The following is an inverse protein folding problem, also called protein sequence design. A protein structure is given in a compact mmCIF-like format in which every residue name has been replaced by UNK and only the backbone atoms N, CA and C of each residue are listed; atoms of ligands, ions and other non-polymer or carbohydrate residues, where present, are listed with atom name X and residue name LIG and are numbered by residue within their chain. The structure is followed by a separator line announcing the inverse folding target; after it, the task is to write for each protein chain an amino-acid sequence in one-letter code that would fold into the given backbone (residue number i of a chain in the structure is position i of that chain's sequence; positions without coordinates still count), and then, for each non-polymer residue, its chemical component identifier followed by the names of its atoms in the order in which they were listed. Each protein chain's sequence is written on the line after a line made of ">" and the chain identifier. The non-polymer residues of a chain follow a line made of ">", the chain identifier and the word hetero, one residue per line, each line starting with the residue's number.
data_IF_012953801714
#
_entry.id   IF_012953801714
#
_cell.length_a   1.000
_cell.length_b   1.000
_cell.length_c   1.000
_cell.angle_alpha   90.00
_cell.angle_beta   90.00
_cell.angle_gamma   90.00
#
_symmetry.space_group_name_H-M   'P 1'
#
loop_
_entity.id
_entity.type
_entity.pdbx_description
1 polymer ?
#
# COMPACT_ATOMS: atom_id res chain seq x y z
N UNK A 1 -20.20 -36.09 -66.26
CA UNK A 1 -19.84 -37.09 -66.85
C UNK A 1 -17.51 -36.69 -66.55
N UNK A 2 -16.94 -37.26 -65.74
CA UNK A 2 -17.31 -38.38 -65.56
C UNK A 2 -16.38 -38.37 -63.99
N UNK A 3 -16.87 -39.22 -62.61
CA UNK A 3 -16.72 -40.71 -62.47
C UNK A 3 -14.98 -41.11 -62.37
N UNK A 4 -14.67 -41.65 -61.04
CA UNK A 4 -14.56 -42.64 -60.04
C UNK A 4 -13.84 -41.97 -58.95
N UNK A 5 -13.92 -42.63 -58.04
CA UNK A 5 -13.68 -43.82 -56.71
C UNK A 5 -13.01 -45.05 -57.63
N UNK A 6 -11.84 -45.18 -56.30
CA UNK A 6 -12.36 -45.95 -55.49
C UNK A 6 -10.84 -46.32 -54.76
N UNK A 7 -10.64 -46.26 -53.35
CA UNK A 7 -10.35 -47.68 -52.23
C UNK A 7 -8.63 -48.09 -52.00
N UNK A 8 -8.16 -47.42 -51.04
CA UNK A 8 -7.35 -49.10 -50.27
C UNK A 8 -6.03 -49.59 -50.35
N UNK A 9 -5.47 -49.62 -49.27
CA UNK A 9 -5.59 -50.07 -47.67
C UNK A 9 -4.17 -50.21 -47.27
N UNK A 10 -4.11 -50.14 -45.78
CA UNK A 10 -3.12 -50.65 -44.55
C UNK A 10 -1.82 -50.89 -44.89
N UNK A 11 -0.89 -50.77 -43.81
CA UNK A 11 -0.95 -50.18 -42.75
C UNK A 11 0.60 -50.21 -41.83
N UNK A 12 0.17 -49.56 -40.43
CA UNK A 12 0.58 -49.83 -39.47
C UNK A 12 2.51 -49.51 -39.24
N UNK A 13 2.21 -48.50 -38.44
CA UNK A 13 3.13 -49.04 -36.55
C UNK A 13 3.54 -47.48 -35.78
N UNK A 14 2.96 -47.51 -34.53
CA UNK A 14 3.46 -46.30 -33.76
C UNK A 14 4.39 -45.54 -33.70
N UNK A 15 3.92 -44.04 -33.18
CA UNK A 15 4.54 -43.68 -32.19
C UNK A 15 3.70 -42.42 -31.19
N UNK A 16 3.34 -42.58 -30.44
CA UNK A 16 3.17 -41.62 -29.09
C UNK A 16 2.80 -40.25 -29.31
N UNK A 17 1.76 -40.05 -28.64
CA UNK A 17 1.07 -38.93 -28.02
C UNK A 17 1.30 -37.56 -28.66
N UNK A 18 -0.28 -37.30 -28.41
CA UNK A 18 -1.26 -35.68 -28.11
C UNK A 18 -1.02 -34.98 -27.53
N UNK A 19 -0.40 -33.42 -27.78
CA UNK A 19 -0.31 -32.79 -26.59
C UNK A 19 -1.84 -32.41 -26.38
N UNK A 20 -1.91 -32.43 -24.92
CA UNK A 20 -3.45 -31.70 -23.97
C UNK A 20 -2.23 -30.46 -24.00
N UNK A 21 -3.31 -29.07 -23.92
CA UNK A 21 -2.78 -27.76 -23.51
C UNK A 21 -2.98 -27.98 -21.95
N UNK A 22 -1.96 -27.11 -21.28
CA UNK A 22 -1.84 -26.51 -20.12
C UNK A 22 -2.85 -25.61 -19.72
N UNK A 23 -3.71 -26.05 -18.77
CA UNK A 23 -4.40 -25.18 -17.80
C UNK A 23 -3.45 -24.47 -16.66
N UNK A 24 -3.22 -22.99 -17.09
CA UNK A 24 -2.89 -22.23 -15.97
C UNK A 24 -3.41 -21.63 -15.20
N UNK A 25 -2.95 -22.34 -13.95
CA UNK A 25 -3.34 -21.66 -12.65
C UNK A 25 -3.02 -20.21 -12.32
N UNK A 26 -3.40 -19.71 -12.03
CA UNK A 26 -3.20 -18.18 -11.93
C UNK A 26 -2.95 -17.80 -10.32
N UNK A 27 -1.34 -17.59 -10.51
CA UNK A 27 -0.90 -17.22 -9.27
C UNK A 27 -1.12 -15.70 -9.51
N UNK A 28 -1.44 -15.30 -8.48
CA UNK A 28 -1.77 -14.40 -7.84
C UNK A 28 -0.61 -13.92 -6.37
N UNK A 29 0.21 -12.98 -6.76
CA UNK A 29 0.90 -12.42 -5.75
C UNK A 29 1.14 -11.02 -6.10
N UNK A 30 1.39 -10.81 -4.07
CA UNK A 30 0.44 -9.25 -3.83
C UNK A 30 1.47 -7.85 -4.22
N UNK A 31 0.46 -7.19 -4.50
CA UNK A 31 1.02 -5.64 -4.51
C UNK A 31 1.12 -5.06 -2.98
N UNK A 32 2.35 -4.38 -2.79
CA UNK A 32 2.20 -3.75 -1.55
C UNK A 32 3.33 -2.34 -2.04
N UNK A 33 2.81 -0.68 -1.75
CA UNK A 33 2.34 -0.53 -0.83
C UNK A 33 1.90 1.19 -0.44
N UNK A 34 1.48 1.53 0.81
CA UNK A 34 1.34 2.46 0.92
C UNK A 34 0.93 2.41 2.53
N UNK A 35 2.20 2.10 3.55
CA UNK A 35 2.29 1.47 4.88
C UNK A 35 1.90 -0.22 4.82
N UNK A 36 2.88 -0.97 4.49
CA UNK A 36 2.83 -2.26 4.11
C UNK A 36 2.54 -2.89 5.51
N UNK A 37 1.40 -3.74 5.48
CA UNK A 37 0.56 -4.34 6.16
C UNK A 37 1.72 -5.88 6.35
N UNK A 38 2.10 -6.02 7.39
CA UNK A 38 3.26 -7.26 7.43
C UNK A 38 2.45 -8.39 8.49
N UNK A 39 2.37 -9.05 8.04
CA UNK A 39 1.50 -10.05 9.41
C UNK A 39 2.95 -11.56 9.51
N UNK A 40 2.85 -11.31 10.79
CA UNK A 40 4.28 -11.72 11.59
C UNK A 40 3.51 -13.32 12.10
N UNK A 41 3.81 -14.68 11.72
CA UNK A 41 2.94 -15.42 12.15
C UNK A 41 3.91 -16.05 13.72
N UNK A 42 4.07 -16.06 15.05
CA UNK A 42 4.97 -16.85 15.38
C UNK A 42 4.07 -18.05 16.75
N UNK A 43 4.16 -18.97 17.05
CA UNK A 43 3.39 -19.97 17.83
C UNK A 43 5.08 -21.20 18.18
N UNK A 44 5.58 -20.30 19.19
CA UNK A 44 6.82 -21.31 19.60
C UNK A 44 6.78 -21.20 21.38
N UNK A 45 6.67 -21.70 22.09
CA UNK A 45 6.98 -22.10 23.54
C UNK A 45 8.22 -23.29 23.96
N UNK A 46 9.07 -22.50 24.39
CA UNK A 46 10.20 -23.23 25.10
C UNK A 46 11.66 -23.84 24.77
N UNK A 47 12.61 -23.24 24.15
CA UNK A 47 13.53 -23.59 25.50
C UNK A 47 14.63 -23.11 24.54
N UNK A 48 15.34 -22.23 25.76
CA UNK A 48 16.98 -21.71 25.75
C UNK A 48 17.76 -22.20 25.25
N UNK A 49 19.09 -21.87 24.27
CA UNK A 49 20.78 -22.20 24.44
C UNK A 49 21.45 -21.44 23.28
N UNK A 50 22.34 -20.56 24.05
CA UNK A 50 23.56 -19.88 23.38
C UNK A 50 23.42 -18.54 22.59
N UNK A 51 23.76 -17.75 22.84
CA UNK A 51 23.88 -16.30 22.50
C UNK A 51 24.26 -16.04 20.56
N UNK A 52 25.38 -16.30 20.06
CA UNK A 52 25.70 -16.48 18.95
C UNK A 52 25.08 -17.37 17.82
N UNK A 53 24.40 -18.51 18.32
CA UNK A 53 23.87 -18.96 17.64
C UNK A 53 22.08 -18.77 17.22
N UNK A 54 21.51 -17.91 19.15
CA UNK A 54 20.09 -17.36 19.22
C UNK A 54 20.44 -16.03 17.76
N UNK A 55 21.22 -15.27 17.46
CA UNK A 55 21.66 -14.20 16.82
C UNK A 55 21.54 -14.74 15.42
N UNK A 56 22.15 -15.55 14.71
CA UNK A 56 21.55 -16.44 12.97
C UNK A 56 20.50 -16.76 13.58
N UNK A 57 19.95 -18.00 14.71
CA UNK A 57 18.59 -18.30 14.20
C UNK A 57 17.52 -17.46 14.98
N UNK A 58 18.02 -16.23 15.24
CA UNK A 58 16.66 -15.43 15.15
C UNK A 58 16.35 -14.75 14.18
N UNK A 59 17.77 -14.51 12.99
CA UNK A 59 17.40 -13.58 11.20
C UNK A 59 16.99 -14.96 10.68
N UNK A 60 17.29 -16.41 10.52
CA UNK A 60 16.81 -17.44 10.52
C UNK A 60 15.12 -17.50 10.80
N UNK A 61 14.96 -17.21 11.87
CA UNK A 61 13.35 -17.15 12.45
C UNK A 61 12.56 -16.02 11.74
N UNK A 62 13.12 -15.02 11.74
CA UNK A 62 12.64 -13.88 11.14
C UNK A 62 12.50 -14.36 9.89
N UNK A 63 13.59 -14.45 8.81
CA UNK A 63 13.10 -15.37 7.63
C UNK A 63 12.65 -16.16 7.68
N UNK A 64 12.11 -17.10 8.73
CA UNK A 64 10.72 -18.56 8.52
C UNK A 64 9.60 -17.79 8.80
N UNK A 65 9.78 -16.54 9.68
CA UNK A 65 8.31 -15.71 10.35
C UNK A 65 7.69 -15.61 8.57
N UNK A 66 8.10 -15.23 7.93
CA UNK A 66 7.45 -14.12 6.63
C UNK A 66 8.08 -12.81 6.08
N UNK A 67 8.85 -12.29 7.91
CA UNK A 67 9.35 -10.95 7.99
C UNK A 67 10.50 -10.80 6.75
N UNK A 68 10.29 -10.93 5.23
CA UNK A 68 11.10 -10.83 4.05
C UNK A 68 11.82 -9.37 4.01
N UNK A 69 11.15 -8.65 5.10
CA UNK A 69 11.21 -7.26 4.37
C UNK A 69 11.19 -6.48 6.32
N UNK A 70 12.56 -5.52 6.04
CA UNK A 70 12.79 -4.72 7.34
C UNK A 70 11.31 -3.95 7.56
N UNK A 71 10.81 -3.62 8.58
CA UNK A 71 9.65 -2.79 9.38
C UNK A 71 10.02 -1.32 8.34
N UNK A 72 9.23 -0.96 7.36
CA UNK A 72 9.56 0.59 6.83
C UNK A 72 8.85 1.57 7.41
N UNK A 73 9.28 2.78 7.13
CA UNK A 73 8.61 3.74 7.72
C UNK A 73 7.16 3.89 8.05
N UNK A 74 6.45 3.45 7.24
CA UNK A 74 5.27 3.72 7.18
C UNK A 74 4.49 2.19 7.44
N UNK A 75 4.95 1.14 7.72
CA UNK A 75 4.42 -0.02 8.12
C UNK A 75 3.76 -0.43 9.09
N UNK A 76 2.77 -1.25 9.19
CA UNK A 76 1.51 -2.14 9.90
C UNK A 76 1.71 -3.46 10.84
N UNK A 77 2.75 -3.90 11.46
CA UNK A 77 2.98 -4.78 11.77
C UNK A 77 1.61 -5.63 12.66
N UNK A 78 1.77 -6.89 12.59
CA UNK A 78 0.52 -7.72 13.07
C UNK A 78 1.09 -9.17 13.40
N UNK A 79 0.83 -8.89 15.01
CA UNK A 79 1.45 -9.54 15.59
C UNK A 79 0.62 -10.36 16.74
N UNK A 80 0.75 -12.11 16.85
CA UNK A 80 0.14 -12.62 18.17
C UNK A 80 1.36 -12.75 19.18
N UNK A 81 1.22 -13.59 19.82
CA UNK A 81 1.93 -14.13 21.30
C UNK A 81 3.54 -13.81 20.66
N UNK A 82 4.39 -13.91 21.38
CA UNK A 82 5.90 -13.78 20.64
C UNK A 82 6.90 -14.17 21.52
N UNK A 83 8.10 -14.66 21.33
CA UNK A 83 8.75 -15.28 22.05
C UNK A 83 9.69 -13.80 22.40
N UNK A 84 10.44 -13.65 23.70
CA UNK A 84 10.99 -12.25 24.27
C UNK A 84 12.04 -11.69 23.66
N UNK A 85 12.82 -12.76 22.50
CA UNK A 85 13.79 -12.41 21.30
C UNK A 85 13.51 -11.78 20.52
N UNK A 86 12.24 -12.08 19.98
CA UNK A 86 11.61 -11.52 18.15
C UNK A 86 11.14 -10.08 19.00
N UNK A 87 10.43 -10.15 20.81
CA UNK A 87 9.89 -8.95 20.73
C UNK A 87 11.21 -7.88 21.18
N UNK A 88 12.41 -7.79 21.47
CA UNK A 88 13.38 -7.11 21.55
C UNK A 88 13.99 -7.20 20.52
N UNK A 89 13.89 -7.71 19.32
CA UNK A 89 14.36 -7.78 17.68
C UNK A 89 13.32 -6.22 17.13
N UNK A 90 12.16 -6.81 17.48
CA UNK A 90 11.14 -5.96 16.52
C UNK A 90 11.02 -4.63 17.38
N UNK A 91 11.12 -4.68 18.84
CA UNK A 91 11.20 -3.27 19.50
C UNK A 91 12.02 -2.17 19.12
N UNK A 92 13.32 -2.69 18.44
CA UNK A 92 14.41 -2.10 17.83
C UNK A 92 14.01 -1.52 16.60
N UNK A 93 13.15 -1.58 15.53
CA UNK A 93 12.86 -1.61 14.55
C UNK A 93 11.15 -0.63 14.27
N UNK A 94 10.30 -0.19 15.58
CA UNK A 94 9.13 0.11 15.65
C UNK A 94 9.50 1.22 16.30
N UNK A 95 8.52 2.57 16.18
CA UNK A 95 8.32 3.27 17.36
C UNK A 95 6.92 3.89 18.08
N UNK A 96 6.20 2.75 18.15
CA UNK A 96 4.96 2.31 18.84
C UNK A 96 4.45 1.25 18.70
N UNK A 97 4.14 0.55 19.87
CA UNK A 97 3.82 -1.07 20.02
C UNK A 97 2.17 -0.58 21.24
N UNK A 98 1.08 -1.30 20.76
CA UNK A 98 -0.15 -1.15 21.17
C UNK A 98 -0.33 -2.87 21.36
N UNK A 99 -0.40 -3.15 22.75
CA UNK A 99 -0.85 -4.66 23.17
C UNK A 99 -2.12 -4.82 23.77
N UNK A 100 -2.64 -5.42 22.54
CA UNK A 100 -4.29 -5.72 22.95
C UNK A 100 -4.52 -7.04 23.83
N UNK A 101 -5.27 -6.51 25.05
CA UNK A 101 -5.03 -7.83 26.24
C UNK A 101 -7.46 -7.87 26.17
N UNK A 102 -7.31 -9.26 26.64
CA UNK A 102 -9.06 -9.67 26.64
C UNK A 102 -9.21 -9.12 28.38
N UNK A 103 -10.18 -8.69 28.77
CA UNK A 103 -10.69 -8.75 30.27
C UNK A 103 -9.94 -9.63 31.13
N UNK A 104 -9.48 -11.03 30.79
CA UNK A 104 -8.62 -11.93 31.65
C UNK A 104 -7.63 -11.96 31.59
N UNK A 105 -6.79 -11.26 30.50
CA UNK A 105 -5.10 -10.99 30.56
C UNK A 105 -4.77 -9.59 31.16
N UNK A 106 -6.00 -8.62 31.39
CA UNK A 106 -5.44 -7.66 32.20
C UNK A 106 -4.68 -7.81 33.62
N UNK A 107 -4.90 -8.62 34.17
CA UNK A 107 -4.82 -8.98 35.79
C UNK A 107 -3.74 -9.82 36.08
N UNK A 108 -2.92 -10.03 34.57
CA UNK A 108 -1.75 -11.26 34.36
C UNK A 108 -0.43 -10.40 33.89
N UNK A 109 0.37 -9.71 35.36
CA UNK A 109 1.61 -9.00 35.19
C UNK A 109 2.49 -9.86 34.18
N UNK A 110 2.12 -11.25 33.62
CA UNK A 110 3.28 -12.16 33.15
C UNK A 110 3.73 -12.22 31.84
N UNK A 111 3.30 -11.20 31.00
CA UNK A 111 3.57 -11.34 29.74
C UNK A 111 5.14 -10.27 29.65
N UNK A 112 6.11 -11.52 29.32
CA UNK A 112 7.66 -11.32 29.57
C UNK A 112 7.93 -10.45 27.96
N UNK A 113 6.81 -10.57 27.18
CA UNK A 113 7.53 -9.88 25.67
C UNK A 113 7.33 -8.45 25.80
N UNK A 114 5.89 -8.40 26.61
CA UNK A 114 5.73 -7.40 27.12
C UNK A 114 6.46 -6.13 27.72
N UNK A 115 6.70 -7.08 28.92
CA UNK A 115 7.92 -6.34 30.15
C UNK A 115 9.16 -5.66 29.00
N UNK A 116 9.58 -6.80 28.15
CA UNK A 116 10.76 -5.97 27.42
C UNK A 116 10.62 -4.81 26.24
N UNK A 117 9.14 -4.49 25.87
CA UNK A 117 8.98 -3.49 25.06
C UNK A 117 8.50 -2.49 26.29
N UNK A 118 8.47 -2.53 27.49
CA UNK A 118 7.97 -1.12 28.03
C UNK A 118 9.17 -0.93 28.76
N UNK A 119 10.40 -1.63 29.30
CA UNK A 119 11.47 -1.17 29.71
C UNK A 119 12.28 -0.21 28.31
N UNK A 120 11.73 -0.45 27.33
CA UNK A 120 12.56 0.15 25.95
C UNK A 120 11.58 1.45 25.57
N UNK A 121 10.38 1.76 26.67
CA UNK A 121 9.93 3.04 26.16
C UNK A 121 10.26 3.93 26.56
N UNK A 122 11.66 4.29 27.54
CA UNK A 122 12.60 5.01 27.72
C UNK A 122 13.51 5.31 26.67
N UNK A 123 13.83 4.89 25.76
CA UNK A 123 14.30 4.92 24.29
C UNK A 123 13.41 5.25 23.44
N UNK A 124 12.38 5.89 23.45
CA UNK A 124 11.29 6.73 22.51
C UNK A 124 10.46 5.50 21.62
N UNK A 125 10.40 4.49 22.23
CA UNK A 125 9.09 3.76 21.84
C UNK A 125 7.46 4.34 22.37
N UNK A 126 6.70 4.37 21.77
CA UNK A 126 5.36 4.78 22.64
C UNK A 126 4.74 2.88 23.12
N UNK A 127 4.90 2.61 23.82
CA UNK A 127 4.26 1.88 24.43
C UNK A 127 2.56 1.73 25.02
N UNK A 128 1.95 0.82 24.84
CA UNK A 128 1.08 0.98 25.04
C UNK A 128 -0.31 -0.69 25.26
N UNK A 129 -0.73 -0.43 26.77
CA UNK A 129 -1.39 -1.46 26.98
C UNK A 129 -3.10 -1.13 26.84
N UNK A 130 -3.97 -1.77 26.06
CA UNK A 130 -5.26 -1.96 25.69
C UNK A 130 -6.54 -2.74 25.92
N UNK A 131 -7.28 -2.93 26.79
CA UNK A 131 -8.29 -3.99 26.64
C UNK A 131 -8.85 -3.73 25.87
N UNK A 132 -9.60 -5.16 24.99
CA UNK A 132 -10.31 -5.09 23.92
C UNK A 132 -11.61 -6.39 24.68
N UNK A 133 -12.55 -5.49 24.78
CA UNK A 133 -13.86 -6.53 24.99
C UNK A 133 -14.47 -6.75 23.82
N UNK A 134 -14.34 -6.51 22.78
CA UNK A 134 -14.69 -6.76 21.88
C UNK A 134 -16.05 -6.10 21.02
N UNK A 135 -17.28 -7.20 20.67
CA UNK A 135 -18.27 -7.39 20.29
C UNK A 135 -19.38 -6.64 21.94
N UNK A 136 -18.67 -6.52 23.00
CA UNK A 136 -19.16 -7.03 24.11
C UNK A 136 -19.30 -5.01 24.29
N UNK A 137 -18.34 -4.19 23.76
CA UNK A 137 -17.24 -3.05 24.68
C UNK A 137 -17.27 -2.20 23.01
N UNK A 138 -18.15 -2.28 21.99
CA UNK A 138 -18.27 -1.94 20.39
C UNK A 138 -17.45 -0.32 20.80
N UNK A 139 -17.99 0.80 21.72
CA UNK A 139 -17.11 1.96 21.99
C UNK A 139 -16.02 1.98 22.35
N UNK A 140 -15.36 0.84 23.28
CA UNK A 140 -14.17 0.91 23.46
C UNK A 140 -13.26 0.36 22.22
N UNK A 141 -13.64 -0.51 21.79
CA UNK A 141 -12.92 -1.33 20.52
C UNK A 141 -13.23 -0.38 19.29
N UNK A 142 -14.03 0.63 19.51
CA UNK A 142 -13.98 1.83 18.02
C UNK A 142 -12.80 2.85 18.16
N UNK A 143 -12.65 3.29 19.31
CA UNK A 143 -11.76 3.87 20.25
C UNK A 143 -10.19 3.64 19.81
N UNK A 144 -10.13 2.39 19.80
CA UNK A 144 -8.73 2.05 19.54
C UNK A 144 -8.96 2.06 17.64
N UNK A 145 -9.59 2.08 16.94
CA UNK A 145 -9.57 2.13 15.57
C UNK A 145 -8.91 3.77 15.26
N UNK A 146 -9.97 4.37 16.01
CA UNK A 146 -9.94 5.90 15.69
C UNK A 146 -7.87 6.34 15.82
N UNK A 147 -7.54 5.89 17.54
CA UNK A 147 -6.30 6.23 17.79
C UNK A 147 -5.63 5.71 17.03
N UNK A 148 -5.75 4.77 15.71
CA UNK A 148 -4.48 4.12 14.80
C UNK A 148 -3.98 5.26 13.84
N UNK A 149 -4.79 6.17 13.78
CA UNK A 149 -4.72 7.42 12.70
C UNK A 149 -3.25 8.15 13.15
N UNK A 150 -3.19 8.79 14.45
CA UNK A 150 -1.94 9.49 15.21
C UNK A 150 -0.91 8.67 15.87
N UNK A 151 -0.62 7.09 15.30
CA UNK A 151 0.18 6.67 16.32
C UNK A 151 1.89 6.76 15.35
N UNK A 152 2.77 6.84 15.95
CA UNK A 152 3.97 6.42 15.28
C UNK A 152 4.31 4.95 14.66
N UNK A 153 5.05 5.90 13.33
CA UNK A 153 5.27 4.67 12.40
C UNK A 153 6.58 3.66 12.44
N UNK A 154 7.15 2.67 12.15
CA UNK A 154 6.42 1.49 12.20
C UNK A 154 5.63 1.53 13.60
N UNK A 155 4.89 0.71 13.16
CA UNK A 155 3.52 0.42 14.22
C UNK A 155 3.51 -1.07 14.36
N UNK A 156 3.62 -1.61 15.63
CA UNK A 156 2.87 -3.17 16.35
C UNK A 156 1.46 -3.18 16.64
N UNK A 157 0.94 -4.17 16.18
CA UNK A 157 -0.79 -4.29 17.16
C UNK A 157 -0.75 -5.77 17.53
N UNK A 158 -0.68 -5.86 18.44
CA UNK A 158 -0.31 -7.01 19.27
C UNK A 158 -1.54 -7.97 20.38
N UNK A 159 -1.63 -9.06 19.96
CA UNK A 159 -2.85 -9.83 21.33
C UNK A 159 -2.40 -11.09 21.03
N UNK A 160 -2.72 -12.10 21.97
CA UNK A 160 -2.70 -13.45 21.89
C UNK A 160 -2.47 -14.01 20.73
N UNK A 161 -3.49 -14.18 20.39
CA UNK A 161 -3.98 -14.97 18.88
C UNK A 161 -3.90 -14.55 17.96
N UNK A 162 -3.22 -13.49 17.89
CA UNK A 162 -3.52 -12.60 16.63
C UNK A 162 -5.18 -12.01 16.04
N UNK A 163 -6.14 -12.62 16.42
CA UNK A 163 -7.70 -12.19 16.38
C UNK A 163 -7.95 -10.63 16.64
N UNK A 164 -7.88 -10.30 18.07
CA UNK A 164 -8.04 -9.02 17.96
C UNK A 164 -7.54 -8.03 17.75
N UNK A 165 -5.97 -8.12 17.00
CA UNK A 165 -5.55 -6.84 16.48
C UNK A 165 -5.66 -7.29 14.84
N UNK A 166 -5.67 -8.49 14.38
CA UNK A 166 -6.52 -8.59 13.01
C UNK A 166 -7.65 -7.86 12.51
N UNK A 167 -8.57 -7.70 13.65
CA UNK A 167 -10.14 -7.31 13.60
C UNK A 167 -10.20 -5.75 13.47
N UNK A 168 -9.37 -5.12 14.57
CA UNK A 168 -8.79 -3.73 14.58
C UNK A 168 -8.28 -3.43 13.40
N UNK A 169 -7.23 -3.89 12.94
CA UNK A 169 -6.20 -3.80 11.74
C UNK A 169 -7.28 -3.89 10.55
N UNK A 170 -8.48 -4.71 10.17
CA UNK A 170 -8.97 -4.63 9.02
C UNK A 170 -10.20 -3.65 9.02
N UNK A 171 -10.77 -3.53 10.23
CA UNK A 171 -11.44 -2.52 10.73
C UNK A 171 -10.91 -0.77 10.15
N UNK A 172 -9.83 -0.26 10.69
CA UNK A 172 -9.30 0.38 10.53
C UNK A 172 -8.58 0.64 9.02
N UNK A 173 -8.61 -0.37 8.47
CA UNK A 173 -7.99 -0.48 6.81
C UNK A 173 -9.56 -0.31 6.11
N UNK A 174 -10.24 -0.77 6.71
CA UNK A 174 -11.45 -0.44 5.72
C UNK A 174 -11.98 0.56 5.85
N UNK A 175 -12.14 1.61 7.03
CA UNK A 175 -12.52 2.71 6.90
C UNK A 175 -11.13 3.79 5.88
N UNK A 176 -9.87 3.66 6.27
CA UNK A 176 -8.97 4.13 5.27
C UNK A 176 -9.34 3.82 4.00
N UNK A 177 -9.37 2.97 3.33
CA UNK A 177 -9.89 2.19 2.17
C UNK A 177 -11.16 1.97 1.71
N UNK A 178 -12.11 2.31 2.39
CA UNK A 178 -13.02 2.16 2.35
C UNK A 178 -13.60 0.27 1.19
N UNK A 179 -13.37 -0.23 2.67
CA UNK A 179 -13.63 -2.00 2.25
C UNK A 179 -15.38 -2.08 2.22
N UNK A 180 -15.44 -2.50 1.45
CA UNK A 180 -16.93 -3.44 1.77
C UNK A 180 -16.84 -4.75 2.94
N UNK A 181 -17.90 -5.41 3.04
CA UNK A 181 -18.03 -6.41 4.10
C UNK A 181 -16.97 -7.67 3.19
N UNK A 182 -17.39 -7.85 1.74
CA UNK A 182 -17.03 -8.78 0.75
C UNK A 182 -15.54 -8.42 0.92
N UNK A 183 -14.56 -7.45 0.31
CA UNK A 183 -13.63 -6.97 0.30
C UNK A 183 -12.37 -7.03 1.22
N UNK A 184 -12.76 -7.25 2.44
CA UNK A 184 -12.23 -7.31 3.73
C UNK A 184 -12.20 -8.32 3.65
N UNK A 185 -13.52 -9.55 4.29
CA UNK A 185 -13.31 -10.71 4.24
C UNK A 185 -12.17 -11.38 3.24
N UNK A 186 -12.49 -11.11 1.88
CA UNK A 186 -11.24 -11.35 0.72
C UNK A 186 -9.78 -11.07 1.41
N UNK A 187 -9.64 -9.93 1.88
CA UNK A 187 -8.37 -9.33 2.70
C UNK A 187 -8.05 -10.13 3.89
N UNK A 188 -8.26 -10.32 4.42
CA UNK A 188 -9.09 -11.07 5.70
C UNK A 188 -8.11 -12.76 5.32
N UNK A 189 -8.73 -13.58 4.50
CA UNK A 189 -8.16 -14.42 3.84
C UNK A 189 -7.22 -14.84 3.59
N UNK A 190 -6.74 -13.39 2.40
CA UNK A 190 -5.35 -13.38 2.09
C UNK A 190 -4.50 -13.67 2.91
N UNK A 191 -4.48 -12.91 4.34
CA UNK A 191 -4.09 -12.38 5.21
C UNK A 191 -3.87 -13.69 6.23
N UNK A 192 -4.46 -14.91 5.89
CA UNK A 192 -4.63 -15.66 6.76
C UNK A 192 -5.26 -15.77 8.13
N UNK A 193 -5.79 -14.54 8.47
CA UNK A 193 -6.57 -14.12 10.17
C UNK A 193 -7.19 -15.44 10.59
N UNK A 194 -6.87 -15.88 11.07
CA UNK A 194 -7.61 -16.87 11.88
C UNK A 194 -9.14 -16.85 12.13
N UNK A 195 -9.77 -16.02 12.77
CA UNK A 195 -10.65 -16.07 12.77
C UNK A 195 -11.86 -15.99 12.01
N UNK A 196 -10.95 -15.41 10.94
CA UNK A 196 -12.01 -15.86 9.30
C UNK A 196 -11.33 -17.11 8.71
N UNK A 197 -10.48 -17.22 9.18
CA UNK A 197 -9.95 -19.32 8.18
C UNK A 197 -10.11 -20.35 9.47
N UNK A 198 -10.06 -20.57 10.17
CA UNK A 198 -9.35 -21.65 11.14
C UNK A 198 -10.32 -21.51 12.40
N UNK A 199 -10.84 -20.47 12.82
CA UNK A 199 -11.46 -20.37 14.67
C UNK A 199 -13.09 -20.34 14.25
N UNK A 200 -13.89 -22.01 14.62
CA UNK A 200 -15.24 -21.51 14.57
C UNK A 200 -15.74 -21.38 15.82
N UNK A 201 -15.29 -21.22 16.91
CA UNK A 201 -15.35 -19.93 18.02
C UNK A 201 -15.17 -18.59 17.84
N UNK A 202 -14.48 -18.21 17.24
CA UNK A 202 -14.82 -16.81 16.75
C UNK A 202 -15.88 -16.09 16.03
N UNK A 203 -16.74 -16.86 15.20
CA UNK A 203 -18.07 -16.01 15.00
C UNK A 203 -18.86 -14.66 15.44
N UNK A 204 -18.64 -14.48 16.83
CA UNK A 204 -19.04 -13.24 17.05
C UNK A 204 -18.52 -12.33 16.44
N UNK A 205 -17.21 -12.07 16.98
CA UNK A 205 -15.93 -11.58 16.30
C UNK A 205 -15.81 -11.29 14.72
N UNK A 206 -16.32 -12.14 13.42
CA UNK A 206 -16.13 -12.34 12.71
C UNK A 206 -17.64 -10.87 11.98
N UNK A 207 -18.85 -11.64 12.71
CA UNK A 207 -20.00 -10.95 12.31
C UNK A 207 -19.96 -9.46 13.04
N UNK A 208 -19.05 -9.24 14.00
CA UNK A 208 -19.25 -7.98 14.17
C UNK A 208 -18.04 -7.02 13.59
N UNK A 209 -17.42 -7.55 13.09
CA UNK A 209 -15.85 -6.78 11.71
C UNK A 209 -17.25 -6.66 10.54
N UNK A 210 -17.60 -7.26 10.53
CA UNK A 210 -18.41 -7.73 9.24
C UNK A 210 -20.09 -6.76 9.14
N UNK A 211 -20.49 -6.95 10.39
CA UNK A 211 -21.50 -5.63 10.73
C UNK A 211 -21.16 -3.91 10.76
N UNK A 212 -19.97 -4.06 10.67
CA UNK A 212 -19.56 -2.48 11.02
C UNK A 212 -19.11 -2.69 9.38
N UNK A 213 -18.92 -3.18 8.48
CA UNK A 213 -18.77 -2.76 7.07
C UNK A 213 -20.04 -2.79 6.55
N UNK A 214 -19.86 -1.65 5.46
CA UNK A 214 -20.98 -1.94 4.46
C UNK A 214 -21.40 -3.09 4.01
N UNK A 215 -22.63 -3.15 3.52
CA UNK A 215 -23.28 -4.46 2.56
C UNK A 215 -22.80 -4.23 1.14
N UNK A 216 -22.23 -5.04 0.68
CA UNK A 216 -21.72 -5.06 -0.95
C UNK A 216 -20.79 -6.11 -1.32
N UNK A 217 -20.68 -7.16 -2.57
CA UNK A 217 -19.77 -7.37 -2.75
C UNK A 217 -18.90 -6.56 -4.00
N UNK A 218 -19.55 -5.27 -4.02
CA UNK A 218 -18.51 -3.70 -4.58
C UNK A 218 -18.16 -3.29 -3.78
N UNK A 219 -16.64 -3.20 -4.10
CA UNK A 219 -16.45 -1.58 -3.38
C UNK A 219 -17.41 -0.33 -2.95
N UNK A 220 -17.76 -0.53 -1.84
CA UNK A 220 -18.63 0.41 -1.45
C UNK A 220 -18.47 1.86 -1.29
N UNK A 221 -19.26 1.90 -2.51
CA UNK A 221 -19.23 3.85 -2.69
C UNK A 221 -18.17 4.74 -1.43
N UNK A 222 -16.64 4.86 -2.38
CA UNK A 222 -16.06 5.37 -1.65
C UNK A 222 -17.35 6.88 -0.76
N UNK A 223 -17.40 6.80 0.90
CA UNK A 223 -17.40 8.21 0.98
C UNK A 223 -15.75 8.87 0.77
N UNK A 224 -16.25 9.64 -0.21
CA UNK A 224 -14.93 10.31 -0.97
C UNK A 224 -15.18 11.11 0.05
N UNK A 225 -13.32 10.81 0.56
CA UNK A 225 -12.77 12.30 0.99
C UNK A 225 -12.78 13.28 -0.70
N UNK A 226 -12.97 14.01 -0.87
CA UNK A 226 -13.52 15.19 -2.46
C UNK A 226 -11.65 15.10 -1.88
N UNK A 227 -11.03 15.19 -2.84
CA UNK A 227 -8.99 15.77 -3.19
C UNK A 227 -8.67 14.85 -3.45
N UNK A 228 -7.19 15.26 -3.60
CA UNK A 228 -6.02 14.77 -4.42
C UNK A 228 -5.27 13.61 -3.18
N UNK A 229 -4.79 12.66 -3.83
CA UNK A 229 -3.39 12.02 -2.91
C UNK A 229 -2.74 12.11 -3.86
N UNK A 230 -1.42 12.67 -2.89
CA UNK A 230 0.01 12.73 -3.41
C UNK A 230 1.07 11.98 -2.79
N UNK A 231 1.74 11.55 -3.68
CA UNK A 231 2.99 10.77 -3.52
C UNK A 231 3.84 11.37 -3.76
N UNK A 232 4.87 11.59 -2.88
CA UNK A 232 6.02 11.73 -3.66
C UNK A 232 7.46 10.62 -3.81
N UNK A 233 8.10 10.16 -4.93
CA UNK A 233 9.02 9.53 -4.86
C UNK A 233 10.13 10.69 -5.44
N UNK A 234 11.37 9.56 -5.03
CA UNK A 234 12.75 10.08 -5.19
C UNK A 234 13.71 8.93 -6.21
N UNK A 235 14.16 9.69 -6.82
CA UNK A 235 15.32 9.05 -7.77
C UNK A 235 16.98 9.57 -7.31
N UNK A 236 17.23 8.85 -6.31
CA UNK A 236 18.75 8.82 -5.52
C UNK A 236 19.84 9.79 -6.98
N UNK A 237 20.15 9.23 -7.93
CA UNK A 237 20.89 9.49 -9.11
C UNK A 237 21.02 10.91 -9.56
N UNK A 238 19.35 11.09 -9.93
CA UNK A 238 19.13 12.57 -10.30
C UNK A 238 19.14 13.66 -9.49
N UNK A 239 18.69 13.33 -8.31
CA UNK A 239 18.48 13.88 -7.40
C UNK A 239 17.16 14.17 -7.37
N UNK A 240 16.23 13.53 -8.97
CA UNK A 240 14.69 14.22 -8.93
C UNK A 240 13.60 13.65 -7.82
N UNK A 241 12.99 14.36 -7.91
CA UNK A 241 11.19 14.11 -7.02
C UNK A 241 10.25 13.95 -8.38
N UNK A 242 9.93 12.46 -8.68
CA UNK A 242 8.80 12.57 -9.38
C UNK A 242 6.98 12.31 -8.27
N UNK A 243 6.07 13.12 -8.88
CA UNK A 243 5.03 13.08 -8.32
C UNK A 243 3.83 11.68 -8.73
N UNK A 244 3.09 11.23 -8.05
CA UNK A 244 2.04 10.61 -8.24
C UNK A 244 0.96 11.11 -7.82
N UNK A 245 0.03 11.96 -8.72
CA UNK A 245 -0.95 12.73 -8.10
C UNK A 245 -2.56 11.79 -8.66
N UNK A 246 -2.95 11.28 -7.62
CA UNK A 246 -4.23 10.49 -7.50
C UNK A 246 -5.73 10.99 -7.18
N UNK A 247 -6.31 10.97 -8.18
CA UNK A 247 -8.18 11.59 -7.92
C UNK A 247 -8.43 10.35 -7.16
N UNK A 248 -9.15 10.57 -5.57
CA UNK A 248 -9.87 9.71 -4.97
C UNK A 248 -11.16 9.27 -5.49
N UNK A 249 -11.39 10.22 -6.11
CA UNK A 249 -13.34 9.75 -6.54
C UNK A 249 -13.47 9.51 -7.85
N UNK A 250 -12.05 8.97 -8.62
CA UNK A 250 -12.49 8.65 -10.25
C UNK A 250 -11.53 7.43 -10.49
N UNK A 251 -10.48 7.02 -9.14
CA UNK A 251 -9.36 6.22 -9.40
C UNK A 251 -8.84 6.43 -10.80
N UNK A 252 -8.65 7.77 -11.08
CA UNK A 252 -7.29 8.30 -12.09
C UNK A 252 -6.45 8.93 -11.44
N UNK A 253 -5.13 8.79 -12.32
CA UNK A 253 -3.41 9.44 -11.55
C UNK A 253 -3.20 10.42 -12.64
N UNK A 254 -1.96 10.85 -12.28
CA UNK A 254 -0.81 11.62 -13.33
C UNK A 254 0.24 11.05 -12.81
N UNK A 255 1.39 11.62 -13.29
CA UNK A 255 2.48 11.18 -13.17
C UNK A 255 3.18 12.49 -13.38
N UNK A 256 3.99 13.18 -12.43
CA UNK A 256 4.67 14.42 -12.51
C UNK A 256 6.42 14.28 -12.18
N UNK A 257 6.89 14.73 -13.55
CA UNK A 257 8.52 14.43 -13.65
C UNK A 257 8.88 13.12 -13.39
N UNK A 258 8.49 12.21 -14.39
CA UNK A 258 9.09 10.22 -14.03
C UNK A 258 10.18 10.54 -14.86
N UNK A 259 11.08 9.70 -14.17
CA UNK A 259 12.35 9.29 -14.33
C UNK A 259 12.45 8.17 -15.57
N UNK A 260 12.83 7.88 -16.95
CA UNK A 260 13.10 6.59 -17.37
C UNK A 260 13.41 5.41 -16.71
N UNK A 261 14.46 5.55 -15.66
CA UNK A 261 14.97 3.93 -15.18
C UNK A 261 13.93 4.00 -13.82
N UNK A 262 13.30 4.75 -13.51
CA UNK A 262 12.05 4.49 -12.37
C UNK A 262 11.08 4.07 -12.68
N UNK A 263 10.39 3.93 -13.95
CA UNK A 263 9.43 3.86 -15.07
C UNK A 263 8.38 2.66 -14.17
N UNK A 264 9.22 1.57 -14.03
CA UNK A 264 8.80 0.21 -13.92
C UNK A 264 8.29 0.80 -12.03
N UNK A 265 9.23 0.93 -11.29
CA UNK A 265 8.50 1.52 -10.24
C UNK A 265 7.44 2.18 -9.98
N UNK A 266 7.44 3.54 -10.66
CA UNK A 266 6.33 4.28 -10.65
C UNK A 266 5.26 3.18 -11.37
N UNK A 267 5.30 3.11 -12.50
CA UNK A 267 3.76 1.99 -12.75
C UNK A 267 3.52 1.73 -12.12
N UNK A 268 4.11 0.06 -11.44
CA UNK A 268 3.93 -0.45 -10.26
C UNK A 268 3.28 0.00 -9.25
N UNK A 269 3.66 1.53 -8.81
CA UNK A 269 2.69 1.78 -8.25
C UNK A 269 1.63 2.61 -7.93
N UNK A 270 1.63 2.79 -9.13
CA UNK A 270 0.01 3.58 -9.68
C UNK A 270 -0.79 2.30 -9.46
N UNK A 271 -0.85 1.00 -10.06
CA UNK A 271 -1.68 -0.10 -10.37
C UNK A 271 -1.70 -0.71 -9.25
N UNK A 272 -0.63 -0.53 -8.04
CA UNK A 272 -0.46 -1.28 -7.07
C UNK A 272 -1.45 -0.48 -5.93
N UNK A 273 -1.87 0.90 -6.09
CA UNK A 273 -2.49 2.11 -5.17
C UNK A 273 -4.43 1.66 -6.17
N UNK A 274 -4.19 1.16 -6.85
CA UNK A 274 -5.68 0.57 -7.87
C UNK A 274 -6.06 2.08 -8.43
N UNK A 275 -5.47 3.08 -8.86
CA UNK A 275 -5.49 4.30 -10.19
C UNK A 275 -5.12 3.55 -11.40
N UNK A 276 -5.60 4.04 -12.54
CA UNK A 276 -5.66 4.24 -13.66
C UNK A 276 -5.04 5.79 -14.30
N UNK A 277 -3.53 5.34 -14.34
CA UNK A 277 -2.29 6.59 -15.33
C UNK A 277 -3.37 7.27 -16.08
N UNK A 278 -3.75 8.58 -16.17
CA UNK A 278 -4.39 9.01 -17.13
C UNK A 278 -3.11 10.34 -17.98
N UNK A 279 -2.32 10.57 -17.16
CA UNK A 279 -1.08 11.44 -17.77
C UNK A 279 0.00 11.15 -17.71
N UNK A 280 1.21 11.36 -18.40
CA UNK A 280 2.33 12.01 -17.31
C UNK A 280 3.17 13.27 -18.17
N UNK A 281 3.24 14.14 -16.90
CA UNK A 281 3.25 15.47 -17.06
C UNK A 281 4.70 15.45 -16.69
N UNK A 282 5.59 16.82 -17.72
CA UNK A 282 6.92 17.34 -17.08
C UNK A 282 6.67 18.84 -16.88
N UNK A 283 7.17 19.52 -15.44
CA UNK A 283 7.62 20.53 -15.83
C UNK A 283 7.96 21.56 -16.84
N UNK A 284 9.03 20.88 -17.40
CA UNK A 284 9.54 21.40 -18.51
C UNK A 284 10.79 20.11 -18.73
N UNK A 285 11.56 20.45 -20.06
CA UNK A 285 12.22 19.63 -20.30
C UNK A 285 13.67 19.62 -19.24
N UNK A 286 13.81 18.24 -18.75
CA UNK A 286 15.14 18.29 -17.46
C UNK A 286 16.09 18.03 -18.83
N UNK A 287 17.12 18.71 -18.28
CA UNK A 287 18.55 17.94 -18.44
C UNK A 287 19.55 17.32 -17.52
N UNK A 288 18.83 16.78 -16.90
CA UNK A 288 19.32 15.97 -15.47
C UNK A 288 19.19 14.33 -15.85
N UNK A 289 17.77 14.50 -16.25
CA UNK A 289 17.23 12.76 -16.60
C UNK A 289 16.45 12.85 -17.74
N UNK A 290 16.22 11.73 -18.47
CA UNK A 290 15.60 11.09 -19.43
C UNK A 290 14.03 11.06 -18.85
N UNK A 291 13.14 11.41 -19.35
CA UNK A 291 11.70 11.15 -18.88
C UNK A 291 10.96 9.79 -19.57
N UNK A 292 10.37 9.09 -18.64
CA UNK A 292 9.91 7.76 -18.75
C UNK A 292 8.65 8.06 -19.67
N UNK A 293 8.08 9.25 -19.98
CA UNK A 293 6.67 9.70 -20.69
C UNK A 293 6.92 8.54 -21.98
N UNK A 294 7.70 8.97 -22.77
CA UNK A 294 7.71 8.18 -23.61
C UNK A 294 7.45 6.49 -23.89
N UNK A 295 7.81 6.19 -23.09
CA UNK A 295 7.92 4.43 -22.74
C UNK A 295 7.23 4.56 -22.33
N UNK A 296 6.53 5.05 -20.94
CA UNK A 296 5.03 5.02 -20.51
C UNK A 296 4.00 4.71 -21.28
N UNK A 297 3.72 5.67 -23.05
CA UNK A 297 2.84 5.69 -23.97
C UNK A 297 2.75 4.43 -24.26
N UNK A 298 4.34 3.70 -25.09
CA UNK A 298 4.35 2.90 -25.83
C UNK A 298 3.73 1.77 -25.13
N UNK A 299 3.76 1.48 -23.78
CA UNK A 299 3.47 0.63 -22.95
C UNK A 299 1.78 0.43 -22.79
N UNK A 300 1.32 1.84 -22.46
CA UNK A 300 -0.17 2.27 -22.08
C UNK A 300 -0.38 2.97 -22.97
N UNK A 301 -1.06 2.40 -24.20
CA UNK A 301 -1.19 3.67 -25.55
C UNK A 301 -2.44 4.77 -25.11
N UNK A 302 -3.38 4.31 -23.83
CA UNK A 302 -4.18 5.30 -23.47
C UNK A 302 -3.95 6.52 -22.67
N UNK A 303 -2.48 6.36 -21.97
CA UNK A 303 -1.59 7.80 -21.17
C UNK A 303 -1.25 8.80 -22.33
N UNK A 304 -1.49 9.93 -21.80
CA UNK A 304 -1.14 11.14 -22.61
C UNK A 304 -0.16 11.79 -21.63
N UNK A 305 1.30 11.77 -22.95
CA UNK A 305 1.67 12.73 -22.60
C UNK A 305 1.66 14.09 -22.39
N UNK A 306 1.91 15.18 -21.43
CA UNK A 306 1.62 16.18 -21.60
C UNK A 306 3.22 17.61 -21.39
N UNK A 307 3.47 18.79 -21.71
CA UNK A 307 4.44 19.54 -21.51
C UNK A 307 4.10 20.87 -22.20
N UNK A 308 4.90 21.61 -22.00
CA UNK A 308 4.38 23.16 -21.68
C UNK A 308 4.74 23.16 -23.97
N UNK A 309 3.94 23.98 -24.16
CA UNK A 309 4.00 24.39 -25.53
C UNK A 309 4.99 24.71 -25.90
N UNK A 310 5.65 26.12 -25.44
CA UNK A 310 7.28 26.70 -25.40
C UNK A 310 7.96 25.77 -25.65
N UNK A 311 8.14 24.79 -24.38
CA UNK A 311 9.69 24.17 -24.36
C UNK A 311 10.50 23.54 -26.04
N UNK A 312 8.95 23.43 -27.28
CA UNK A 312 9.24 22.81 -28.29
C UNK A 312 9.57 21.30 -28.12
N UNK A 313 9.37 20.63 -27.08
CA UNK A 313 9.23 19.31 -27.42
C UNK A 313 7.67 18.41 -27.73
N UNK A 314 8.28 17.46 -27.67
CA UNK A 314 7.34 16.71 -28.29
C UNK A 314 6.30 15.95 -27.19
N UNK A 315 5.08 15.91 -27.30
CA UNK A 315 4.17 15.28 -26.28
C UNK A 315 2.71 14.68 -27.21
N UNK A 316 2.54 14.28 -26.34
CA UNK A 316 0.84 14.11 -27.15
C UNK A 316 -0.14 15.42 -27.30
N UNK A 317 -0.34 15.87 -26.19
CA UNK A 317 -0.83 17.24 -25.69
C UNK A 317 0.14 18.31 -24.89
N UNK A 318 -0.01 19.59 -25.75
CA UNK A 318 0.88 20.71 -25.21
C UNK A 318 -0.02 21.45 -24.16
N UNK A 319 0.38 21.91 -23.46
CA UNK A 319 -0.34 22.86 -22.40
C UNK A 319 0.78 24.45 -22.61
N UNK A 320 -0.72 25.76 -21.98
CA UNK A 320 0.23 27.08 -21.60
C UNK A 320 -0.54 27.64 -20.65
N UNK A 321 0.22 28.87 -20.05
CA UNK A 321 -0.46 29.67 -19.29
C UNK A 321 -2.06 29.71 -18.68
N UNK A 322 -3.06 29.48 -18.00
CA UNK A 322 -4.03 29.20 -17.62
C UNK A 322 -5.17 28.30 -18.17
N UNK A 323 -4.02 27.44 -18.94
CA UNK A 323 -4.92 26.28 -18.81
C UNK A 323 -5.25 25.50 -17.77
N UNK A 324 -6.35 24.56 -17.66
CA UNK A 324 -6.48 23.56 -16.80
C UNK A 324 -6.65 22.26 -17.61
N UNK A 325 -5.85 21.21 -16.52
CA UNK A 325 -6.13 20.02 -16.81
C UNK A 325 -7.15 18.82 -15.81
N UNK A 326 -7.94 18.38 -16.17
CA UNK A 326 -8.83 17.61 -15.32
C UNK A 326 -8.64 16.08 -15.25
N UNK A 327 -8.32 15.51 -14.20
CA UNK A 327 -7.66 14.43 -13.34
C UNK A 327 -8.91 13.75 -12.83
N UNK A 328 -9.82 13.21 -13.35
CA UNK A 328 -10.97 12.56 -12.75
C UNK A 328 -11.56 13.61 -12.58
N UNK A 329 -11.90 13.85 -11.38
CA UNK A 329 -12.71 15.22 -10.67
C UNK A 329 -11.46 16.44 -9.92
N UNK A 330 -10.24 16.21 -10.13
CA UNK A 330 -9.39 16.84 -9.61
C UNK A 330 -8.83 18.09 -11.15
N UNK A 331 -9.03 19.27 -10.21
CA UNK A 331 -8.49 19.85 -11.42
C UNK A 331 -6.66 20.61 -10.98
N UNK A 332 -5.78 21.03 -12.16
CA UNK A 332 -4.79 21.45 -12.07
C UNK A 332 -4.53 22.84 -13.20
N UNK A 333 -4.53 23.87 -12.29
CA UNK A 333 -4.27 25.25 -13.64
C UNK A 333 -2.65 25.07 -13.79
N UNK A 334 -2.64 25.40 -14.64
CA UNK A 334 -1.03 25.18 -15.54
C UNK A 334 -1.11 27.04 -15.40
N UNK A 335 0.10 27.41 -14.74
CA UNK A 335 1.09 28.80 -14.47
C UNK A 335 2.07 28.54 -15.19
N UNK A 336 2.62 29.59 -16.28
CA UNK A 336 4.08 29.53 -16.97
C UNK A 336 4.71 30.19 -15.59
N UNK A 337 6.18 29.39 -15.73
CA UNK A 337 6.96 30.02 -14.84
C UNK A 337 8.00 30.29 -15.19
N UNK A 338 8.36 30.63 -16.11
CA UNK A 338 10.01 30.21 -17.05
C UNK A 338 11.43 31.05 -16.48
N UNK A 339 12.13 30.80 -16.84
CA UNK A 339 13.39 30.72 -15.94
C UNK A 339 14.55 29.81 -15.93
N UNK A 340 14.58 28.89 -15.39
CA UNK A 340 15.09 28.31 -15.87
C UNK A 340 15.57 27.53 -17.09
N UNK A 341 14.40 27.26 -17.88
CA UNK A 341 13.94 27.43 -19.19
C UNK A 341 12.87 28.03 -19.66
N UNK A 342 12.63 28.36 -21.03
CA UNK A 342 11.54 28.72 -21.72
C UNK A 342 10.31 27.92 -21.32
N UNK A 343 10.32 26.60 -21.25
CA UNK A 343 9.17 25.92 -21.19
C UNK A 343 8.99 25.35 -19.52
N UNK A 344 9.06 26.43 -18.64
CA UNK A 344 8.88 25.58 -17.53
C UNK A 344 7.12 26.33 -17.22
N UNK A 345 6.68 25.38 -16.45
CA UNK A 345 5.64 25.27 -15.85
C UNK A 345 5.50 24.92 -14.50
N UNK A 346 4.48 25.77 -13.46
CA UNK A 346 4.07 25.02 -12.45
C UNK A 346 2.44 24.64 -12.61
N UNK A 347 2.51 23.60 -11.97
CA UNK A 347 1.07 23.18 -11.81
C UNK A 347 0.10 23.06 -10.32
N UNK A 348 -0.91 23.78 -10.66
CA UNK A 348 -1.33 24.02 -9.31
C UNK A 348 -2.78 23.37 -8.95
N UNK A 349 -2.48 22.60 -7.69
CA UNK A 349 -3.95 22.04 -7.81
C UNK A 349 -4.84 22.47 -7.37
N UNK A 350 -6.41 23.02 -7.99
CA UNK A 350 -7.48 23.46 -7.31
C UNK A 350 -8.02 22.60 -6.50
N UNK A 351 -8.41 23.22 -4.97
CA UNK A 351 -9.46 22.14 -4.78
C UNK A 351 -10.85 22.59 -4.91
N UNK A 352 -11.35 21.76 -5.35
CA UNK A 352 -13.19 21.39 -6.00
C UNK A 352 -14.30 21.26 -5.08
N UNK A 353 -13.97 22.70 -3.90
CA UNK A 353 -14.86 23.00 -3.03
C UNK A 353 -15.87 24.38 -3.38
N UNK A 354 -17.33 24.30 -4.36
CA UNK A 354 -18.28 25.72 -4.23
C UNK A 354 -19.15 25.39 -2.76
N UNK A 355 -18.21 26.08 -1.11
CA UNK A 355 -19.63 26.48 -0.46
C UNK A 355 -18.53 25.24 0.67
N UNK A 356 -17.74 25.78 1.29
CA UNK A 356 -17.46 24.96 2.67
C UNK A 356 -16.69 25.03 3.09
N UNK A 357 -15.97 26.53 4.00
CA UNK A 357 -14.64 26.79 4.82
C UNK A 357 -14.26 25.47 5.17
N UNK A 358 -12.85 25.57 4.63
CA UNK A 358 -11.76 24.75 5.17
C UNK A 358 -10.84 25.81 4.51
N UNK A 359 -9.70 25.66 5.61
CA UNK A 359 -8.50 26.84 5.15
C UNK A 359 -7.38 26.50 4.14
N UNK A 360 -7.66 27.90 3.37
CA UNK A 360 -6.61 27.73 1.98
C UNK A 360 -5.10 27.09 2.33
N UNK A 361 -4.75 25.95 2.03
CA UNK A 361 -3.55 25.59 1.54
C UNK A 361 -3.24 25.02 0.32
N UNK A 362 -3.30 26.78 -0.63
CA UNK A 362 -2.50 26.91 -1.84
C UNK A 362 -0.86 25.97 -1.53
N UNK A 363 -0.98 24.35 -2.33
CA UNK A 363 0.34 24.36 -1.73
C UNK A 363 1.02 25.29 -3.05
N UNK A 364 1.82 25.65 -3.16
CA UNK A 364 2.64 26.06 -3.96
C UNK A 364 3.95 25.06 -4.44
N UNK A 365 4.13 24.45 -5.97
CA UNK A 365 5.39 23.84 -5.86
C UNK A 365 6.58 24.71 -6.61
N UNK A 366 6.83 25.19 -5.75
CA UNK A 366 8.25 25.23 -6.46
C UNK A 366 9.57 24.64 -6.73
N UNK A 367 10.36 24.66 -7.80
CA UNK A 367 11.49 24.12 -7.33
C UNK A 367 12.64 25.06 -5.55
N UNK A 368 12.85 23.84 -4.93
CA UNK A 368 14.23 24.19 -4.20
C UNK A 368 15.19 23.53 -4.57
N UNK A 369 15.75 24.46 -4.86
CA UNK A 369 17.31 24.34 -5.47
C UNK A 369 18.06 23.97 -4.05
N UNK A 370 18.88 22.54 -4.13
CA UNK A 370 19.90 22.48 -2.67
C UNK A 370 20.66 23.58 -2.67
N UNK A 371 20.03 23.66 -1.25
CA UNK A 371 20.67 25.43 -0.78
C UNK A 371 22.58 24.31 -0.41
N UNK A 372 23.82 25.30 -0.49
CA UNK A 372 25.08 25.02 -0.61
C UNK A 372 25.47 24.82 0.88
N UNK A 373 25.27 23.89 1.50
CA UNK A 373 25.67 24.09 3.07
C UNK A 373 27.60 24.51 2.78
N UNK A 374 27.91 25.47 2.95
CA UNK A 374 29.35 25.86 3.74
C UNK A 374 29.87 25.09 4.68
#
# INVERSE_FOLDING_TARGET
>A
MGSSCETMKQGLADSSQSHSAPTASVELAPSMNGSSIVTMKQELADSAQSDMALTAAVELSLAALGAQVPAQPGDVLLCGRMADVAAEQLSKRCKCWVNMLSDHEVTSSDDASFKVMSDRAGEGLVVKRVSWAGPKDEEGSLKIVEALDSLPRPLVLQCASGNRSGAILLLWLARQRGYSAASAQQLAEDMDLKFFTRCATCGPVREWVLGHLPSGTEPINQQQTEGAVVHQLFDPVTSTFTYIICCRTSAKALLLDPVLEQKARDLSMVDELGFKLQYVLNTHVHADHVTSGGQIRKLRPEVETIIAESSGAKADKTVKHGDTLDVGKIKLEVRATPGHTNGCLTYILRDTQPGGGCASHSRLWPHRLPGRQR
#
